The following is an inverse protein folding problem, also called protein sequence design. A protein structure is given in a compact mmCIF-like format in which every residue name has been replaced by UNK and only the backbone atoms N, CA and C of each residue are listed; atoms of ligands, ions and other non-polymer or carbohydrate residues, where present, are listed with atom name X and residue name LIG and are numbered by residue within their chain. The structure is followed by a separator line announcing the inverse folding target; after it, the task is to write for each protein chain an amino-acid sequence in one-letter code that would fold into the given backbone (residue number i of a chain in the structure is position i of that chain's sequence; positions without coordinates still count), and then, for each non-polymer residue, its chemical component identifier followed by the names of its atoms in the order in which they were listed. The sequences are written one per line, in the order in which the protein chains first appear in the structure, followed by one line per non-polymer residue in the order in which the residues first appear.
data_IF_368106361512
#
_entry.id   IF_368106361512
#
_cell.length_a   1.000
_cell.length_b   1.000
_cell.length_c   1.000
_cell.angle_alpha   90.00
_cell.angle_beta   90.00
_cell.angle_gamma   90.00
#
_symmetry.space_group_name_H-M   'P 1'
#
loop_
_entity.id
_entity.type
_entity.pdbx_description
1 polymer ?
#
# COMPACT_ATOMS: atom_id res chain seq x y z
N UNK A 1 -1.55 -1.32 -0.88
CA UNK A 1 -0.35 -1.33 -1.40
C UNK A 1 -0.43 0.20 -1.49
N UNK A 2 0.98 1.08 -1.28
CA UNK A 2 1.40 2.19 -1.11
C UNK A 2 2.14 2.32 -1.96
N UNK A 3 1.73 3.29 -3.02
CA UNK A 3 2.75 4.00 -4.19
C UNK A 3 3.91 5.18 -3.30
N UNK A 4 4.70 5.53 -3.54
CA UNK A 4 5.97 6.72 -3.05
C UNK A 4 6.01 7.21 -3.87
N UNK A 5 6.70 8.61 -3.72
CA UNK A 5 6.84 9.97 -4.64
C UNK A 5 8.23 9.18 -5.60
N UNK A 6 8.58 8.29 -5.20
CA UNK A 6 9.39 7.80 -6.59
C UNK A 6 9.12 6.27 -7.71
N UNK A 7 7.83 6.47 -7.31
CA UNK A 7 7.33 5.62 -8.06
C UNK A 7 7.23 3.78 -8.15
N UNK A 8 8.06 3.68 -6.82
CA UNK A 8 8.26 2.55 -5.76
C UNK A 8 6.83 1.56 -5.46
N UNK A 9 6.51 0.58 -5.19
CA UNK A 9 5.21 -0.15 -4.67
C UNK A 9 5.80 -0.94 -3.54
N UNK A 10 5.09 -0.48 -2.09
CA UNK A 10 5.53 -0.80 -1.24
C UNK A 10 4.02 -1.48 -0.76
N UNK A 11 3.80 -3.12 0.03
CA UNK A 11 2.87 -3.97 0.19
C UNK A 11 3.22 -4.22 1.62
N UNK A 12 2.14 -4.34 2.24
CA UNK A 12 1.51 -4.87 3.52
C UNK A 12 0.57 -4.65 4.11
N UNK A 13 0.16 -5.39 5.39
CA UNK A 13 -1.15 -6.07 5.70
C UNK A 13 -1.20 -5.27 6.68
N UNK A 14 -2.83 -4.70 7.14
CA UNK A 14 -3.47 -3.67 8.43
C UNK A 14 -4.62 -3.96 8.09
N UNK A 15 -5.32 -3.78 9.26
CA UNK A 15 -6.79 -3.91 9.76
C UNK A 15 -7.29 -2.27 9.57
N UNK A 16 -6.35 -1.10 9.63
CA UNK A 16 -7.03 0.17 9.03
C UNK A 16 -6.35 0.66 8.51
N UNK A 17 -6.98 0.96 7.09
CA UNK A 17 -5.80 1.55 5.98
C UNK A 17 -5.55 3.04 5.68
N UNK A 18 -6.84 3.92 6.17
CA UNK A 18 -6.56 5.11 6.58
C UNK A 18 -5.58 5.66 7.50
N UNK A 19 -5.46 4.65 8.99
CA UNK A 19 -5.10 5.21 10.06
C UNK A 19 -3.53 4.46 9.38
N UNK A 20 -3.66 3.31 8.55
CA UNK A 20 -1.70 3.07 8.68
C UNK A 20 -1.58 4.20 7.68
N UNK A 21 -1.51 4.50 6.98
CA UNK A 21 -1.53 5.81 5.44
C UNK A 21 -1.06 6.74 5.95
N UNK A 22 -1.76 7.32 7.03
CA UNK A 22 -1.65 8.45 7.89
C UNK A 22 -0.35 8.11 8.65
N UNK A 23 0.25 7.28 8.87
CA UNK A 23 1.04 7.04 10.12
C UNK A 23 2.61 6.74 8.98
N UNK A 24 2.17 6.29 7.86
CA UNK A 24 3.23 6.13 6.73
C UNK A 24 3.76 7.63 5.92
N UNK A 25 2.56 8.01 6.03
CA UNK A 25 2.69 9.68 5.39
C UNK A 25 3.39 10.91 6.52
N UNK A 26 3.01 10.40 7.80
CA UNK A 26 4.01 11.55 9.12
C UNK A 26 5.36 11.02 9.28
N UNK A 27 5.79 10.03 8.57
CA UNK A 27 7.20 9.62 8.45
C UNK A 27 8.10 9.16 9.56
N UNK A 28 7.18 8.65 10.89
CA UNK A 28 7.55 8.40 12.04
C UNK A 28 7.82 7.33 12.69
N UNK A 29 7.89 6.85 13.77
CA UNK A 29 8.15 5.47 14.36
C UNK A 29 6.90 4.52 13.97
N UNK A 30 5.78 4.89 13.58
CA UNK A 30 4.35 4.11 13.59
C UNK A 30 4.88 4.07 12.46
N UNK A 31 5.45 4.88 11.24
CA UNK A 31 5.04 4.44 9.53
C UNK A 31 6.67 3.11 9.65
N UNK A 32 6.39 2.72 8.17
CA UNK A 32 7.61 1.70 8.10
C UNK A 32 9.02 2.64 7.51
N UNK A 33 9.99 2.18 7.84
CA UNK A 33 10.97 2.68 7.74
C UNK A 33 11.53 3.19 6.54
N UNK A 34 10.95 2.67 5.51
CA UNK A 34 11.20 2.29 4.27
C UNK A 34 10.51 4.08 3.56
N UNK A 35 9.24 4.46 4.16
CA UNK A 35 8.70 5.84 4.05
C UNK A 35 9.43 6.70 4.33
N UNK A 36 10.39 7.17 5.34
CA UNK A 36 11.64 7.70 5.30
C UNK A 36 12.31 8.57 4.62
N UNK A 37 13.12 7.26 3.53
CA UNK A 37 13.73 7.87 2.48
C UNK A 37 12.97 7.93 1.27
N UNK A 38 11.59 7.46 1.19
CA UNK A 38 10.74 7.43 0.14
C UNK A 38 9.49 7.55 0.34
N UNK A 39 8.80 8.93 0.83
CA UNK A 39 7.39 9.27 1.61
C UNK A 39 6.83 8.52 0.31
N UNK A 40 5.13 8.44 1.74
CA UNK A 40 3.93 7.44 0.71
C UNK A 40 3.46 8.53 0.20
N UNK A 41 2.70 8.71 -1.09
CA UNK A 41 2.37 9.60 -1.78
C UNK A 41 0.76 9.05 -2.66
N UNK A 42 0.29 7.35 -2.43
CA UNK A 42 -0.50 7.09 -2.75
C UNK A 42 -1.12 5.93 -2.05
N UNK A 43 -2.46 5.74 -1.63
CA UNK A 43 -2.96 4.53 -1.80
C UNK A 43 -3.56 3.99 -2.84
N UNK A 44 -2.86 2.82 -3.58
CA UNK A 44 -2.90 2.79 -4.85
C UNK A 44 -4.00 1.18 -5.20
N UNK A 45 -3.95 0.26 -4.39
CA UNK A 45 -4.34 -0.79 -3.99
C UNK A 45 -4.39 -1.38 -2.68
N UNK A 46 -6.09 -2.07 -2.57
CA UNK A 46 -6.36 -2.46 -1.24
C UNK A 46 -7.26 -3.76 -1.11
N UNK A 47 -7.17 -4.86 -0.69
CA UNK A 47 -8.12 -5.75 -0.99
C UNK A 47 -8.16 -6.77 0.57
N UNK A 48 -9.55 -6.73 0.91
CA UNK A 48 -9.98 -6.60 2.12
C UNK A 48 -9.53 -8.58 1.99
N UNK A 49 -9.41 -8.86 3.21
CA UNK A 49 -9.05 -10.48 3.48
C UNK A 49 -9.91 -10.97 4.84
N UNK A 50 -10.62 -12.06 4.92
CA UNK A 50 -11.22 -12.08 6.05
C UNK A 50 -10.79 -12.55 7.53
N UNK A 51 -9.48 -13.15 7.20
CA UNK A 51 -8.51 -13.07 8.27
C UNK A 51 -6.93 -12.92 8.19
N UNK A 52 -6.43 -12.48 9.22
CA UNK A 52 -4.62 -12.12 9.15
C UNK A 52 -3.95 -13.49 8.47
N UNK A 53 -4.17 -14.54 8.73
CA UNK A 53 -3.63 -15.79 8.22
C UNK A 53 -3.87 -15.50 6.28
N UNK A 54 -5.07 -15.35 5.86
CA UNK A 54 -5.39 -15.19 4.56
C UNK A 54 -4.77 -14.23 3.92
N UNK A 55 -4.72 -12.66 4.80
CA UNK A 55 -3.75 -11.38 4.47
C UNK A 55 -2.76 -11.81 4.58
N UNK A 56 -1.61 -12.25 5.19
CA UNK A 56 -0.06 -12.95 5.28
C UNK A 56 -0.08 -13.70 3.76
N UNK A 57 -0.44 -15.04 3.85
CA UNK A 57 -0.72 -15.48 2.27
C UNK A 57 -0.53 -14.57 1.10
N UNK A 58 -1.18 -13.88 1.11
CA UNK A 58 -1.71 -12.73 -0.08
C UNK A 58 -0.71 -12.09 -0.02
N UNK A 59 -0.46 -10.99 0.72
CA UNK A 59 0.83 -10.45 0.90
C UNK A 59 2.17 -11.17 0.62
N UNK A 60 2.15 -12.20 0.74
CA UNK A 60 3.52 -13.22 0.68
C UNK A 60 3.46 -13.38 -1.25
N UNK A 61 2.21 -13.75 -1.43
CA UNK A 61 2.26 -13.81 -3.13
C UNK A 61 2.22 -12.50 -3.58
N UNK A 62 1.94 -11.36 -2.94
CA UNK A 62 2.05 -9.50 -3.57
C UNK A 62 3.21 -10.03 -3.96
N UNK A 63 4.26 -9.82 -2.60
CA UNK A 63 5.59 -10.08 -2.28
C UNK A 63 6.50 -10.81 -3.99
N UNK A 64 5.88 -11.50 -4.33
CA UNK A 64 6.82 -12.82 -5.20
C UNK A 64 6.03 -11.89 -6.52
N UNK A 65 5.35 -11.03 -6.36
CA UNK A 65 5.33 -10.28 -8.10
C UNK A 65 6.07 -9.70 -8.43
N UNK A 66 6.40 -9.58 -10.02
CA UNK A 66 7.29 -8.56 -10.48
C UNK A 66 6.37 -7.57 -10.48
N UNK A 67 7.58 -6.13 -10.51
CA UNK A 67 6.77 -4.96 -10.85
C UNK A 67 5.53 -4.52 -11.71
N UNK A 68 5.78 -5.33 -13.11
CA UNK A 68 4.78 -5.29 -14.23
C UNK A 68 3.78 -6.17 -13.72
N UNK A 69 4.03 -6.95 -12.85
CA UNK A 69 2.44 -7.97 -12.28
C UNK A 69 1.89 -6.96 -11.51
N UNK A 70 2.22 -6.46 -10.93
CA UNK A 70 1.59 -5.34 -9.68
C UNK A 70 1.31 -4.00 -10.41
N UNK A 71 1.60 -3.75 -11.10
CA UNK A 71 1.31 -2.61 -11.59
C UNK A 71 0.12 -2.59 -12.85
N UNK A 72 -0.07 -4.26 -13.49
CA UNK A 72 -1.26 -4.62 -14.15
C UNK A 72 -2.34 -5.24 -12.82
N UNK A 73 -1.90 -4.59 -12.00
CA UNK A 73 -2.86 -5.35 -10.63
C UNK A 73 -3.36 -3.95 -10.29
N UNK A 74 -2.92 -2.71 -10.26
CA UNK A 74 -3.40 -1.76 -9.60
C UNK A 74 -4.13 -1.19 -10.89
N UNK A 75 -4.18 -1.44 -11.52
CA UNK A 75 -4.62 -1.11 -13.43
C UNK A 75 -5.65 -1.82 -13.65
N UNK A 76 -5.72 -2.95 -13.15
CA UNK A 76 -7.25 -3.65 -13.54
C UNK A 76 -8.18 -3.37 -12.17
N UNK A 77 -7.48 -3.06 -11.16
CA UNK A 77 -7.95 -2.54 -9.52
C UNK A 77 -8.08 -1.07 -9.98
N UNK A 78 -10.17 -0.62 -10.49
CA UNK A 78 -10.26 0.64 -10.88
C UNK A 78 -10.43 1.71 -9.56
N UNK A 79 -9.52 2.38 -9.94
CA UNK A 79 -9.27 3.79 -8.79
C UNK A 79 -10.97 4.21 -7.93
N UNK A 80 -11.91 3.72 -9.23
CA UNK A 80 -13.65 4.06 -7.93
C UNK A 80 -13.48 3.52 -7.04
N UNK A 81 -13.09 2.26 -6.42
CA UNK A 81 -12.95 1.56 -5.34
C UNK A 81 -12.46 2.05 -4.23
N UNK A 82 -11.04 3.36 -4.75
CA UNK A 82 -9.84 3.63 -3.42
C UNK A 82 -10.71 4.96 -3.67
N UNK A 83 -11.12 5.44 -2.38
CA UNK A 83 -11.10 6.87 -1.74
C UNK A 83 -9.51 7.51 -2.05
N UNK A 84 -9.33 8.31 -2.48
CA UNK A 84 -8.15 8.94 -2.83
C UNK A 84 -7.16 9.20 -1.63
N UNK A 85 -7.15 8.55 -0.60
CA UNK A 85 -5.69 8.81 0.54
C UNK A 85 -4.92 9.47 -0.37
N UNK A 86 -4.28 10.65 -0.72
CA UNK A 86 -3.30 11.44 -0.78
C UNK A 86 -2.81 11.52 -0.27
N UNK A 87 -1.48 11.26 -0.27
CA UNK A 87 -0.72 12.36 0.98
C UNK A 87 -1.61 14.08 0.94
N UNK A 88 -2.23 14.76 1.64
CA UNK A 88 -2.17 16.20 1.66
C UNK A 88 -0.83 17.14 1.55
N UNK A 89 -0.90 18.06 0.44
CA UNK A 89 0.63 18.66 0.96
C UNK A 89 0.24 19.38 1.49
#
# INVERSE_FOLDING_TARGET
MVQTQSGRLYTGITTDTKRRFKEHCAGGKLGARFFRTDPAYAMVFIEAQPDRSTASRRESAMKKLTRQQKLALVESYSVDKIEPIKATE
#
